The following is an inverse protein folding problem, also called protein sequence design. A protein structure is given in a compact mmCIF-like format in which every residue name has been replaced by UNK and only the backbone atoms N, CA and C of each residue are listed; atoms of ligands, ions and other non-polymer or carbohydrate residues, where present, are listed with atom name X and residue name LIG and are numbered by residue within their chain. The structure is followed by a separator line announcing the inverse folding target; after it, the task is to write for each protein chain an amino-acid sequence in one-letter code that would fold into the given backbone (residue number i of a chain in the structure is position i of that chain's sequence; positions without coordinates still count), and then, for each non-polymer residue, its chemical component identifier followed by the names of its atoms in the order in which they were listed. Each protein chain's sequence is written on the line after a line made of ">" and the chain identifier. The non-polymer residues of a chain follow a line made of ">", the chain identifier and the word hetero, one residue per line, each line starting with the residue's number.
data_IF_436704787250
#
_entry.id   IF_436704787250
#
_cell.length_a   1.000
_cell.length_b   1.000
_cell.length_c   1.000
_cell.angle_alpha   90.00
_cell.angle_beta   90.00
_cell.angle_gamma   90.00
#
_symmetry.space_group_name_H-M   'P 1'
#
loop_
_entity.id
_entity.type
_entity.pdbx_description
1 polymer ?
#
# COMPACT_ATOMS: atom_id res chain seq x y z
N UNK A 1 1.69 11.37 9.25
CA UNK A 1 1.46 10.68 10.19
C UNK A 1 0.27 10.55 11.08
N UNK A 2 -0.37 11.86 10.86
CA UNK A 2 -2.08 10.98 11.73
C UNK A 2 -2.52 10.21 11.20
N UNK A 3 -2.71 10.15 9.76
CA UNK A 3 -3.65 9.09 9.51
C UNK A 3 -2.53 7.61 9.22
N UNK A 4 -1.18 7.52 9.12
CA UNK A 4 -0.83 6.23 9.56
C UNK A 4 -0.65 5.83 11.08
N UNK A 5 -0.76 6.93 11.85
CA UNK A 5 -1.31 6.45 13.33
C UNK A 5 -2.38 6.13 13.85
N UNK A 6 -3.59 7.19 13.31
CA UNK A 6 -5.07 6.00 13.10
C UNK A 6 -5.08 4.68 12.06
N UNK A 7 -4.43 4.68 11.24
CA UNK A 7 -4.51 3.40 11.18
C UNK A 7 -4.03 2.10 11.42
N UNK A 8 -2.85 2.32 12.48
CA UNK A 8 -2.33 1.45 13.18
C UNK A 8 -3.14 1.59 14.05
N UNK A 9 -3.97 2.51 14.87
CA UNK A 9 -5.04 2.30 15.88
C UNK A 9 -6.41 0.99 15.03
N UNK A 10 -6.65 1.32 14.12
CA UNK A 10 -7.61 0.87 13.21
C UNK A 10 -7.20 -0.83 13.08
N UNK A 11 -5.76 -1.05 13.05
CA UNK A 11 -5.32 -2.49 12.55
C UNK A 11 -5.40 -3.31 14.30
N UNK A 12 -5.10 -2.33 15.25
CA UNK A 12 -5.02 -2.87 16.50
C UNK A 12 -6.42 -3.29 16.65
N UNK A 13 -7.55 -2.43 16.33
CA UNK A 13 -8.87 -3.14 16.65
C UNK A 13 -9.09 -4.28 15.46
N UNK A 14 -8.69 -4.11 14.56
CA UNK A 14 -9.16 -5.61 13.49
C UNK A 14 -8.33 -7.10 13.94
N UNK A 15 -7.27 -6.27 15.07
CA UNK A 15 -7.06 -7.73 15.99
C UNK A 15 -7.95 -7.90 17.44
N UNK A 16 -8.70 -6.96 17.71
CA UNK A 16 -9.43 -7.37 19.01
C UNK A 16 -8.43 -6.72 19.92
N UNK A 17 -7.71 -5.86 19.43
CA UNK A 17 -6.61 -5.31 21.19
C UNK A 17 -7.23 -3.90 21.37
N UNK A 18 -6.51 -3.16 22.07
CA UNK A 18 -6.62 -2.15 22.54
C UNK A 18 -6.33 -0.96 21.67
N UNK A 19 -7.01 0.31 21.31
CA UNK A 19 -7.13 0.91 20.37
C UNK A 19 -5.49 1.33 20.21
N UNK A 20 -5.17 1.34 21.36
CA UNK A 20 -4.06 2.27 21.62
C UNK A 20 -2.32 1.08 21.46
N UNK A 21 -2.56 -0.17 21.53
CA UNK A 21 -2.10 -1.24 21.96
C UNK A 21 -0.45 -1.21 21.08
N UNK A 22 -0.42 -0.68 19.55
CA UNK A 22 1.01 -0.47 19.18
C UNK A 22 1.71 0.95 19.44
N UNK A 23 0.75 1.73 20.43
CA UNK A 23 1.39 3.43 20.30
C UNK A 23 2.33 3.41 20.96
N UNK A 24 3.26 2.09 21.96
CA UNK A 24 4.31 2.27 22.50
C UNK A 24 5.59 1.37 21.89
N UNK A 25 5.16 0.96 21.28
CA UNK A 25 6.31 0.20 19.65
C UNK A 25 5.89 1.13 18.20
N UNK A 26 4.98 1.86 18.03
CA UNK A 26 4.85 2.35 17.02
C UNK A 26 5.36 4.13 17.58
N UNK A 27 6.03 4.56 17.82
CA UNK A 27 6.42 6.06 18.58
C UNK A 27 7.19 6.39 17.62
N UNK A 28 8.07 6.36 16.28
CA UNK A 28 8.08 7.41 15.97
C UNK A 28 8.49 6.63 14.28
N UNK A 29 7.05 7.03 13.34
CA UNK A 29 6.89 5.85 11.88
C UNK A 29 7.90 6.33 11.04
N UNK A 30 8.53 5.85 10.66
CA UNK A 30 9.46 6.43 9.19
C UNK A 30 7.96 6.48 8.44
N UNK A 31 8.53 7.11 7.52
CA UNK A 31 7.40 7.57 6.05
C UNK A 31 8.17 7.49 5.06
N UNK A 32 8.89 6.94 4.00
CA UNK A 32 8.88 7.37 2.64
C UNK A 32 7.78 7.76 1.77
N UNK A 33 7.71 8.23 1.01
CA UNK A 33 7.33 9.09 -0.13
C UNK A 33 8.10 8.90 -1.63
N UNK A 34 7.18 7.73 -2.46
CA UNK A 34 7.99 7.75 -3.43
C UNK A 34 6.73 8.17 -4.23
N UNK A 35 7.32 8.58 -6.12
CA UNK A 35 6.57 9.12 -6.74
C UNK A 35 7.25 8.57 -8.07
N UNK A 36 6.13 6.97 -7.96
CA UNK A 36 6.65 6.59 -9.70
C UNK A 36 5.83 7.67 -11.29
N UNK A 37 6.66 7.26 -12.00
CA UNK A 37 5.87 7.96 -13.23
C UNK A 37 6.34 6.66 -13.90
N UNK A 38 5.42 5.96 -14.95
CA UNK A 38 5.28 4.63 -15.54
C UNK A 38 4.82 5.39 -16.87
N UNK A 39 6.38 5.15 -18.00
CA UNK A 39 5.54 5.82 -19.14
C UNK A 39 4.77 5.39 -19.86
N UNK A 40 4.40 6.02 -20.95
CA UNK A 40 3.53 4.45 -22.35
C UNK A 40 4.17 3.75 -22.75
N UNK A 41 3.22 2.61 -22.73
CA UNK A 41 2.98 1.17 -23.06
C UNK A 41 2.85 0.69 -24.52
N UNK A 42 3.37 0.28 -25.47
CA UNK A 42 2.64 -0.34 -26.34
C UNK A 42 1.59 -1.50 -25.51
N UNK A 43 0.50 -1.76 -26.19
CA UNK A 43 -0.26 -2.94 -25.62
C UNK A 43 0.31 -4.25 -25.86
N UNK A 44 1.07 -4.20 -26.71
CA UNK A 44 1.43 -5.57 -26.84
C UNK A 44 3.26 -5.90 -26.69
N UNK A 45 3.67 -4.66 -26.25
CA UNK A 45 5.14 -4.96 -25.49
C UNK A 45 5.61 -6.39 -24.88
N UNK A 46 6.46 -6.61 -25.11
CA UNK A 46 7.24 -7.71 -24.55
C UNK A 46 7.59 -8.06 -22.98
N UNK A 47 7.78 -6.82 -22.29
CA UNK A 47 7.72 -6.51 -21.28
C UNK A 47 6.63 -5.58 -20.66
N UNK A 48 5.17 -6.09 -20.13
CA UNK A 48 3.92 -5.10 -19.52
C UNK A 48 3.84 -5.05 -18.23
N UNK A 49 5.18 -5.60 -17.55
CA UNK A 49 5.31 -5.23 -15.67
C UNK A 49 6.24 -3.98 -15.57
N UNK A 50 5.73 -2.80 -15.36
CA UNK A 50 6.05 -1.14 -15.14
C UNK A 50 7.19 -1.52 -13.74
N UNK A 51 6.07 -2.46 -12.79
CA UNK A 51 6.84 -2.33 -11.62
C UNK A 51 6.98 -4.46 -11.38
N UNK A 52 7.93 -4.51 -11.25
CA UNK A 52 8.03 -6.59 -10.98
C UNK A 52 7.04 -6.69 -9.66
N UNK A 53 6.45 -7.77 -9.48
CA UNK A 53 6.10 -8.02 -8.45
C UNK A 53 6.79 -8.25 -7.23
N UNK A 54 6.41 -7.87 -6.40
CA UNK A 54 6.93 -7.68 -5.21
C UNK A 54 5.63 -7.77 -3.54
N UNK A 55 6.28 -7.99 -2.46
CA UNK A 55 6.04 -7.12 -0.98
C UNK A 55 6.59 -6.56 -0.87
N UNK A 56 6.06 -5.30 0.55
CA UNK A 56 6.48 -4.43 0.99
C UNK A 56 6.51 -4.29 1.88
N UNK A 57 8.35 -4.29 2.31
CA UNK A 57 9.03 -4.53 3.54
C UNK A 57 8.22 -4.16 5.38
N UNK A 58 7.20 -2.81 4.72
CA UNK A 58 6.97 -1.75 5.79
C UNK A 58 5.44 -2.48 7.00
N UNK A 59 4.86 -1.52 7.86
CA UNK A 59 3.82 -1.80 8.39
C UNK A 59 2.30 -2.13 7.26
N UNK A 60 2.36 -0.49 5.91
CA UNK A 60 1.55 -1.05 5.23
C UNK A 60 1.61 -0.08 4.49
N UNK A 61 1.37 0.26 2.78
CA UNK A 61 1.28 1.17 1.99
C UNK A 61 -0.04 1.75 1.77
N UNK A 62 0.12 3.03 1.36
CA UNK A 62 -1.05 3.44 1.11
C UNK A 62 -1.03 4.07 -0.27
N UNK A 63 -1.15 3.83 -1.49
CA UNK A 63 -1.26 4.30 -2.81
C UNK A 63 -2.39 5.10 -2.98
N UNK A 64 -1.95 5.98 -3.66
CA UNK A 64 -2.26 7.03 -4.41
C UNK A 64 -2.28 6.86 -5.76
N UNK A 65 -3.08 6.39 -6.97
CA UNK A 65 -2.93 6.53 -8.64
C UNK A 65 -3.90 7.42 -9.13
N UNK A 66 -3.48 7.59 -10.13
CA UNK A 66 -4.70 8.34 -11.28
C UNK A 66 -5.72 7.06 -11.70
N UNK A 67 -6.62 7.97 -12.81
CA UNK A 67 -8.08 7.13 -13.32
C UNK A 67 -7.29 5.88 -14.41
N UNK A 68 -6.05 6.15 -14.64
CA UNK A 68 -5.74 4.97 -15.52
C UNK A 68 -5.23 3.51 -14.88
N UNK A 69 -5.02 3.84 -13.77
CA UNK A 69 -4.89 2.24 -13.32
C UNK A 69 -3.74 1.34 -13.60
N UNK A 70 -3.61 0.23 -13.09
CA UNK A 70 -2.80 -0.57 -13.36
C UNK A 70 -1.98 -1.16 -12.40
N UNK A 71 -2.16 -0.64 -11.02
CA UNK A 71 -1.88 -1.51 -9.89
C UNK A 71 -2.61 -2.67 -9.77
N UNK A 72 -2.20 -3.93 -9.60
CA UNK A 72 -2.37 -5.23 -9.34
C UNK A 72 -2.02 -5.92 -8.34
N UNK A 73 -3.22 -6.29 -7.48
CA UNK A 73 -2.60 -7.24 -6.36
C UNK A 73 -2.93 -8.93 -6.70
N UNK A 74 -1.84 -9.86 -6.24
CA UNK A 74 -1.99 -11.58 -6.08
C UNK A 74 -2.99 -11.75 -5.08
N UNK A 75 -4.13 -12.58 -5.29
CA UNK A 75 -4.87 -12.80 -4.37
C UNK A 75 -4.13 -14.47 -3.98
N UNK A 76 -4.82 -14.61 -2.86
CA UNK A 76 -4.78 -16.16 -2.62
C UNK A 76 -4.74 -17.36 -3.77
N UNK A 77 -5.59 -17.50 -4.55
CA UNK A 77 -5.63 -18.30 -5.52
C UNK A 77 -4.36 -18.03 -6.68
N UNK A 78 -3.44 -17.15 -6.47
CA UNK A 78 -2.48 -16.62 -7.34
C UNK A 78 -2.77 -16.13 -8.62
N UNK A 79 -3.92 -15.44 -8.43
CA UNK A 79 -4.89 -14.49 -9.64
C UNK A 79 -4.07 -13.13 -9.39
N UNK A 80 -3.81 -12.22 -10.29
CA UNK A 80 -3.66 -10.82 -10.31
C UNK A 80 -5.20 -10.78 -10.50
N UNK A 81 -5.39 -9.31 -9.32
CA UNK A 81 -6.61 -8.80 -9.62
C UNK A 81 -6.41 -7.49 -9.30
N UNK A 82 -7.31 -6.42 -10.55
CA UNK A 82 -6.82 -4.62 -10.63
C UNK A 82 -7.52 -4.28 -9.65
N UNK A 83 -6.51 -3.09 -8.68
CA UNK A 83 -7.09 -2.84 -8.44
C UNK A 83 -7.65 -1.24 -8.87
N UNK A 84 -9.05 -1.41 -9.04
CA UNK A 84 -9.14 -0.58 -10.17
C UNK A 84 -9.55 0.69 -9.29
N UNK A 85 -9.34 2.31 -10.23
CA UNK A 85 -9.38 3.17 -9.53
C UNK A 85 -10.13 3.88 -9.65
N UNK A 86 -10.54 4.52 -8.24
CA UNK A 86 -11.86 5.47 -7.59
C UNK A 86 -11.73 6.76 -7.14
N UNK A 87 -12.42 7.13 -7.58
CA UNK A 87 -12.38 9.00 -7.17
C UNK A 87 -12.15 9.43 -5.65
N UNK A 88 -11.24 9.84 -5.06
CA UNK A 88 -11.45 10.08 -3.78
C UNK A 88 -11.18 9.37 -2.84
N UNK A 89 -10.39 8.17 -3.36
CA UNK A 89 -10.04 6.75 -2.35
C UNK A 89 -8.67 6.12 -2.63
N UNK A 90 -8.27 6.30 -1.68
CA UNK A 90 -6.61 5.30 -1.28
C UNK A 90 -6.61 3.82 -1.61
N UNK A 91 -5.52 3.02 -2.42
CA UNK A 91 -5.77 1.86 -1.86
C UNK A 91 -4.63 1.53 -0.95
N UNK A 92 -4.93 0.25 -0.01
CA UNK A 92 -4.04 0.31 1.00
C UNK A 92 -3.83 -1.04 1.21
N UNK A 93 -2.21 -1.80 1.06
CA UNK A 93 -1.47 -2.87 0.90
C UNK A 93 -1.14 -3.20 2.70
N UNK A 94 -0.87 -3.77 3.04
CA UNK A 94 -0.62 -4.25 4.40
C UNK A 94 1.23 -4.94 3.80
N UNK A 95 2.24 -4.76 4.19
CA UNK A 95 3.43 -4.89 4.43
C UNK A 95 3.69 -6.66 5.39
N UNK A 96 4.92 -6.65 5.40
CA UNK A 96 5.61 -7.84 6.13
C UNK A 96 5.71 -7.45 7.10
N UNK A 97 5.91 -6.75 8.00
CA UNK A 97 6.16 -6.46 9.55
C UNK A 97 5.26 -6.19 9.76
N UNK A 98 3.43 -5.65 9.21
CA UNK A 98 1.73 -5.98 10.15
C UNK A 98 1.98 -7.19 9.73
N UNK A 99 2.02 -7.93 9.27
CA UNK A 99 2.12 -9.73 8.85
C UNK A 99 2.66 -9.94 9.69
N UNK A 100 3.72 -9.80 10.31
CA UNK A 100 4.58 -10.79 11.52
C UNK A 100 4.12 -9.97 12.54
N UNK A 101 4.21 -9.18 13.18
CA UNK A 101 3.75 -8.59 14.11
C UNK A 101 2.05 -8.83 14.82
N UNK A 102 1.32 -9.02 13.54
CA UNK A 102 -0.39 -9.59 13.97
C UNK A 102 -0.40 -11.11 13.71
N UNK A 103 1.14 -12.06 13.60
CA UNK A 103 0.81 -13.47 13.48
C UNK A 103 -0.11 -13.63 12.33
N UNK A 104 0.14 -13.38 11.27
CA UNK A 104 -0.39 -13.72 9.83
C UNK A 104 -1.56 -13.23 9.80
N UNK A 105 -2.09 -12.86 10.76
CA UNK A 105 -3.81 -12.36 10.71
C UNK A 105 -4.40 -11.15 9.29
N UNK A 106 -3.21 -10.43 9.34
CA UNK A 106 -3.34 -9.94 7.93
C UNK A 106 -2.01 -10.17 7.20
N UNK A 107 -2.33 -10.60 5.95
CA UNK A 107 -1.49 -10.58 4.88
C UNK A 107 -0.69 -9.94 4.27
N UNK A 108 0.42 -9.75 4.08
CA UNK A 108 0.90 -8.58 3.40
C UNK A 108 1.14 -9.65 1.14
N UNK A 109 0.33 -8.90 0.81
CA UNK A 109 -0.15 -9.03 -0.42
C UNK A 109 1.10 -9.00 -1.32
N UNK A 110 1.43 -9.73 -2.65
CA UNK A 110 2.34 -9.50 -3.30
C UNK A 110 1.71 -8.40 -4.71
N UNK A 111 2.05 -7.51 -4.90
CA UNK A 111 1.70 -6.62 -5.87
C UNK A 111 2.55 -6.65 -7.26
N UNK A 112 1.96 -5.37 -8.09
CA UNK A 112 2.64 -5.01 -9.20
C UNK A 112 1.76 -4.07 -10.09
N UNK A 113 2.62 -3.10 -10.90
CA UNK A 113 2.24 -2.51 -12.06
C UNK A 113 2.43 -2.60 -13.43
N UNK A 114 1.37 -2.80 -13.93
CA UNK A 114 1.17 -2.90 -15.41
C UNK A 114 0.89 -1.91 -16.10
N UNK A 115 1.42 -0.96 -16.91
CA UNK A 115 0.86 0.29 -17.66
C UNK A 115 0.47 -0.48 -19.00
N UNK A 116 -0.79 -0.61 -19.16
CA UNK A 116 -1.13 -0.74 -20.67
C UNK A 116 -1.65 -0.01 -21.95
N UNK A 117 -1.59 1.16 -21.07
CA UNK A 117 -1.78 2.16 -21.89
C UNK A 117 -0.64 2.94 -23.06
N UNK A 118 -1.41 3.90 -23.90
CA UNK A 118 -0.55 4.75 -24.16
C UNK A 118 -0.66 5.89 -23.62
N UNK A 119 -0.65 6.30 -22.39
CA UNK A 119 -0.71 7.05 -22.12
C UNK A 119 0.08 7.10 -20.49
N UNK A 120 1.04 8.23 -19.78
CA UNK A 120 1.84 7.85 -18.73
C UNK A 120 0.53 7.62 -17.41
N UNK A 121 1.06 6.41 -16.41
CA UNK A 121 0.59 6.50 -15.44
C UNK A 121 0.99 6.63 -14.01
N UNK A 122 0.87 7.41 -13.33
CA UNK A 122 1.21 8.10 -11.96
C UNK A 122 0.71 7.20 -10.95
N UNK A 123 1.67 6.85 -10.03
CA UNK A 123 1.19 5.97 -8.78
C UNK A 123 2.37 6.66 -7.66
N UNK A 124 1.67 7.07 -6.57
CA UNK A 124 2.34 7.96 -5.15
C UNK A 124 2.34 6.69 -4.38
N UNK A 125 2.86 5.82 -4.30
CA UNK A 125 3.47 5.12 -2.70
C UNK A 125 3.37 5.62 -1.86
N UNK A 126 2.81 5.76 -0.83
CA UNK A 126 2.94 6.28 0.53
C UNK A 126 3.55 4.79 1.46
N UNK A 127 4.49 4.61 2.08
CA UNK A 127 5.01 3.31 2.57
C UNK A 127 4.86 3.92 4.47
N UNK A 128 4.25 3.53 5.19
CA UNK A 128 4.51 3.57 6.73
C UNK A 128 5.26 2.38 7.48
N UNK A 129 6.81 2.87 7.05
CA UNK A 129 7.36 1.46 8.66
C UNK A 129 7.08 2.24 9.53
N UNK A 130 7.28 1.60 10.53
CA UNK A 130 7.81 1.71 11.97
C UNK A 130 8.85 1.50 12.43
N UNK A 131 9.73 2.78 11.95
CA UNK A 131 10.99 2.81 12.41
C UNK A 131 11.02 3.45 13.35
N UNK A 132 11.86 2.94 14.22
CA UNK A 132 12.59 4.10 15.18
C UNK A 132 13.41 5.21 15.22
N UNK A 133 12.82 5.66 14.10
CA UNK A 133 13.16 7.25 13.55
C UNK A 133 12.82 8.07 12.86
N UNK A 134 11.73 8.71 13.14
CA UNK A 134 11.91 10.35 12.31
C UNK A 134 10.96 10.56 11.73
N UNK A 135 9.94 11.70 12.10
CA UNK A 135 9.49 12.91 12.54
C UNK A 135 8.92 13.12 10.84
N UNK A 136 7.57 13.28 10.39
CA UNK A 136 6.79 14.76 9.77
C UNK A 136 5.00 14.50 9.46
N UNK A 137 4.26 15.56 9.34
CA UNK A 137 2.85 15.22 9.38
C UNK A 137 2.11 15.53 8.22
N UNK A 138 1.23 15.08 7.69
CA UNK A 138 0.34 15.75 6.80
C UNK A 138 -0.99 14.23 6.77
N UNK A 139 -2.30 14.75 6.62
CA UNK A 139 -3.31 13.84 6.24
C UNK A 139 -4.28 13.47 5.53
N UNK A 140 -4.72 12.49 5.26
CA UNK A 140 -6.41 12.63 4.25
C UNK A 140 -7.11 11.06 4.48
N UNK A 141 -8.20 10.65 3.53
CA UNK A 141 -8.97 9.84 4.27
C UNK A 141 -9.49 8.79 3.08
N UNK A 142 -9.52 7.55 3.67
CA UNK A 142 -9.55 6.04 3.97
C UNK A 142 -10.27 5.11 3.16
N UNK A 143 -9.57 3.83 2.21
CA UNK A 143 -10.70 2.89 1.96
C UNK A 143 -9.76 1.49 2.33
N UNK A 144 -10.74 0.78 2.99
CA UNK A 144 -9.53 -0.56 3.05
C UNK A 144 -9.79 -1.69 2.15
N UNK A 145 -9.32 -2.13 1.38
CA UNK A 145 -9.41 -3.55 0.73
C UNK A 145 -9.37 -5.11 1.58
N UNK A 146 -10.53 -5.63 2.07
CA UNK A 146 -10.16 -6.85 3.14
C UNK A 146 -10.82 -8.12 2.35
N UNK A 147 -9.59 -8.83 1.65
CA UNK A 147 -10.50 -10.27 1.32
C UNK A 147 -9.39 -11.51 1.65
#
# INVERSE_FOLDING_TARGET
>A
MILARRMMKTFALGLGANETYFDSTVTAPFTSILLNYYPPQAPDGEDPESLIAHSEFGTFTIFGQDMLGGLEVLNKNGIYIPAEPMYGTFVVNVGDFLQRISNDMFVSTVHRVRNLTTLSAILFPFSSASTWMSRYRYVLRLVVFVK
#
